data_IF_922255031515
#
_entry.id   IF_922255031515
#
_cell.length_a   1.000
_cell.length_b   1.000
_cell.length_c   1.000
_cell.angle_alpha   90.00
_cell.angle_beta   90.00
_cell.angle_gamma   90.00
#
_symmetry.space_group_name_H-M   'P 1'
#
loop_
_entity.id
_entity.type
_entity.pdbx_description
1 polymer ?
#
# COMPACT_ATOMS: atom_id res chain seq x y z
N UNK A 1 -6.73 -7.38 -9.04
CA UNK A 1 -6.82 -5.70 -7.93
C UNK A 1 -7.79 -5.44 -7.64
N UNK A 2 -7.44 -5.24 -6.01
CA UNK A 2 -8.83 -4.10 -5.37
C UNK A 2 -8.45 -2.67 -5.10
N UNK A 3 -9.14 -1.58 -5.03
CA UNK A 3 -8.66 -0.41 -4.87
C UNK A 3 -8.05 0.13 -3.70
N UNK A 4 -8.70 -0.56 -2.78
CA UNK A 4 -7.72 -0.38 -1.64
C UNK A 4 -6.65 -1.32 -1.37
N UNK A 5 -7.13 -2.69 -0.88
CA UNK A 5 -6.26 -3.63 -0.93
C UNK A 5 -5.53 -4.33 -2.21
N UNK A 6 -4.45 -4.34 -1.95
CA UNK A 6 -3.70 -4.97 -2.95
C UNK A 6 -3.82 -3.85 -4.50
N UNK A 7 -3.33 -2.88 -4.76
CA UNK A 7 -4.17 -2.09 -5.65
C UNK A 7 -3.15 -1.98 -7.09
N UNK A 8 -2.18 -3.03 -6.85
CA UNK A 8 -1.50 -3.89 -7.85
C UNK A 8 -0.55 -2.53 -8.27
N UNK A 9 0.12 -2.53 -9.78
CA UNK A 9 0.79 -1.73 -10.13
C UNK A 9 0.84 -0.25 -11.23
N UNK A 10 -0.76 -0.64 -11.92
CA UNK A 10 -1.11 0.37 -12.64
C UNK A 10 -0.53 1.90 -12.69
N UNK A 11 -0.98 2.29 -11.34
CA UNK A 11 -0.88 3.39 -10.84
C UNK A 11 0.61 3.72 -11.15
N UNK A 12 1.80 3.25 -10.81
CA UNK A 12 3.27 3.31 -10.48
C UNK A 12 3.40 2.99 -12.12
N UNK A 13 2.73 1.92 -12.81
CA UNK A 13 3.38 1.79 -14.54
C UNK A 13 3.19 3.27 -15.22
N UNK A 14 2.12 4.10 -15.08
CA UNK A 14 1.76 4.97 -15.25
C UNK A 14 2.52 6.39 -15.16
N UNK A 15 3.22 6.49 -14.12
CA UNK A 15 4.66 7.19 -13.46
C UNK A 15 5.31 6.93 -14.47
N UNK A 16 6.38 5.73 -15.12
CA UNK A 16 7.04 5.08 -15.12
C UNK A 16 7.04 5.62 -16.81
N UNK A 17 5.39 5.30 -17.37
CA UNK A 17 5.34 5.84 -18.64
C UNK A 17 5.54 6.99 -18.96
N UNK A 18 5.22 7.91 -18.15
CA UNK A 18 5.36 9.45 -18.23
C UNK A 18 6.45 10.00 -18.96
N UNK A 19 6.29 11.30 -19.59
CA UNK A 19 7.26 12.05 -20.47
C UNK A 19 8.42 12.71 -19.62
N UNK A 20 8.65 12.99 -18.47
CA UNK A 20 9.53 13.33 -17.24
C UNK A 20 9.00 12.20 -16.04
N UNK A 21 10.16 11.43 -15.93
CA UNK A 21 10.27 10.43 -14.86
C UNK A 21 11.84 10.76 -14.45
N UNK A 22 11.80 11.06 -12.74
CA UNK A 22 12.84 11.37 -12.08
C UNK A 22 12.82 9.72 -11.43
N UNK A 23 14.04 8.88 -11.37
CA UNK A 23 14.33 7.54 -10.31
C UNK A 23 13.95 8.12 -8.99
N UNK A 24 12.66 7.71 -8.18
CA UNK A 24 12.87 7.46 -6.55
C UNK A 24 13.05 6.51 -6.35
N UNK A 25 12.95 4.79 -6.37
CA UNK A 25 13.60 4.10 -5.96
C UNK A 25 14.17 3.40 -4.79
N UNK A 26 15.19 4.74 -4.95
CA UNK A 26 16.33 4.40 -3.40
C UNK A 26 15.16 5.61 -2.01
N UNK A 27 14.37 5.45 -2.28
CA UNK A 27 12.98 5.81 -0.98
C UNK A 27 12.56 3.95 -0.61
N UNK A 28 12.45 3.43 -1.80
CA UNK A 28 12.25 2.06 -1.41
C UNK A 28 13.53 1.48 0.13
N UNK A 29 14.83 1.79 -0.87
CA UNK A 29 15.75 1.53 0.36
C UNK A 29 15.64 1.86 1.47
N UNK A 30 14.90 2.68 1.75
CA UNK A 30 15.01 3.74 3.15
C UNK A 30 13.69 2.93 3.78
N UNK A 31 13.03 2.67 3.26
CA UNK A 31 11.22 2.39 3.58
C UNK A 31 12.06 0.84 4.36
N UNK A 32 12.41 -0.19 3.61
CA UNK A 32 13.08 -1.48 3.80
C UNK A 32 14.19 -1.61 4.88
N UNK A 33 14.66 -0.58 5.40
CA UNK A 33 15.54 -0.25 6.84
C UNK A 33 14.57 -0.44 7.60
N UNK A 34 13.59 0.23 7.72
CA UNK A 34 12.86 0.73 8.90
C UNK A 34 11.93 -0.47 8.74
N UNK A 35 11.36 -0.80 7.76
CA UNK A 35 10.00 -2.12 7.88
C UNK A 35 9.90 -3.50 9.02
N UNK A 36 9.37 -3.99 9.68
CA UNK A 36 8.97 -4.65 11.02
C UNK A 36 10.44 -4.40 11.89
N UNK A 37 10.32 -2.98 12.26
CA UNK A 37 10.86 -2.40 13.35
C UNK A 37 10.27 -1.61 14.07
N UNK A 38 10.80 -0.75 15.28
CA UNK A 38 9.48 -0.05 16.01
C UNK A 38 9.79 1.41 15.29
N UNK A 39 10.88 1.46 14.27
CA UNK A 39 10.66 2.66 13.66
C UNK A 39 9.78 2.56 12.46
N UNK A 40 9.01 1.53 12.01
CA UNK A 40 8.30 1.43 10.72
C UNK A 40 7.32 2.63 10.59
N UNK A 41 7.13 3.46 11.61
CA UNK A 41 6.15 4.60 11.33
C UNK A 41 6.24 5.45 10.79
N UNK A 42 6.38 5.57 9.21
CA UNK A 42 6.93 6.87 8.39
C UNK A 42 5.89 7.89 8.19
N UNK A 43 6.12 9.22 8.60
CA UNK A 43 5.19 10.25 7.98
C UNK A 43 6.11 11.23 7.02
N UNK A 44 5.57 11.38 5.81
CA UNK A 44 5.89 12.15 5.20
C UNK A 44 4.93 13.56 4.84
N UNK A 45 5.26 14.69 5.60
CA UNK A 45 4.57 16.28 5.14
C UNK A 45 5.25 17.40 4.27
N UNK A 46 4.63 17.01 3.42
CA UNK A 46 5.50 18.08 2.16
C UNK A 46 4.20 18.70 1.21
N UNK A 47 4.46 20.02 0.68
CA UNK A 47 3.36 20.78 0.11
C UNK A 47 2.47 19.83 -1.37
N UNK A 48 1.95 20.20 -1.74
CA UNK A 48 0.93 19.63 -2.81
C UNK A 48 2.69 19.91 -4.24
N UNK A 49 2.09 18.33 -4.77
CA UNK A 49 2.64 18.61 -6.20
C UNK A 49 4.36 18.19 -5.62
N UNK A 50 4.46 18.03 -4.92
CA UNK A 50 5.78 16.79 -4.50
C UNK A 50 6.16 15.39 -4.89
N UNK A 51 4.76 15.05 -5.66
CA UNK A 51 5.37 13.45 -6.09
C UNK A 51 5.23 12.77 -4.66
N UNK A 52 4.28 12.69 -3.97
CA UNK A 52 3.70 11.91 -2.38
C UNK A 52 2.91 10.75 -3.25
N UNK A 53 2.03 11.27 -4.02
CA UNK A 53 1.04 10.10 -4.40
C UNK A 53 2.00 9.23 -5.45
N UNK A 54 3.04 9.85 -6.35
CA UNK A 54 4.13 8.46 -6.56
C UNK A 54 4.48 8.21 -6.35
N UNK A 55 4.96 8.32 -4.93
CA UNK A 55 5.57 8.20 -3.82
C UNK A 55 4.69 6.37 -3.10
N UNK A 56 3.82 6.79 -2.70
CA UNK A 56 2.62 5.95 -2.47
C UNK A 56 2.72 4.79 -3.07
N UNK A 57 2.04 5.40 -4.50
CA UNK A 57 1.95 4.25 -5.75
C UNK A 57 3.25 3.99 -6.13
N UNK A 58 4.35 3.57 -6.16
CA UNK A 58 5.33 2.97 -5.77
C UNK A 58 5.56 2.05 -4.93
N UNK A 59 5.26 2.67 -3.77
CA UNK A 59 5.56 1.77 -2.81
C UNK A 59 4.51 0.77 -2.47
N UNK A 60 3.55 1.26 -3.03
CA UNK A 60 2.12 -0.14 -3.04
C UNK A 60 2.40 -1.12 -4.02
N UNK A 61 3.01 -0.78 -5.35
CA UNK A 61 3.68 -1.93 -6.42
C UNK A 61 4.66 -2.15 -5.76
N UNK A 62 5.38 -1.96 -5.29
CA UNK A 62 6.25 -2.55 -4.65
C UNK A 62 6.27 -3.88 -3.43
N UNK A 63 5.87 -3.79 -2.43
CA UNK A 63 5.66 -4.57 -1.70
C UNK A 63 4.33 -5.12 -1.58
N UNK A 64 3.23 -4.64 -2.72
CA UNK A 64 1.85 -6.03 -3.02
C UNK A 64 2.18 -7.03 -3.66
N UNK A 65 1.31 -8.03 -3.04
CA UNK A 65 1.41 -9.43 -3.43
C UNK A 65 0.79 -9.34 -4.54
N UNK A 66 -0.13 -8.57 -5.33
CA UNK A 66 -0.85 -9.13 -5.97
C UNK A 66 -0.85 -9.61 -7.25
N UNK A 67 0.87 -8.81 -8.27
CA UNK A 67 1.14 -9.28 -9.03
C UNK A 67 2.42 -9.14 -9.29
N UNK A 68 3.12 -9.76 -9.69
CA UNK A 68 5.00 -10.15 -9.99
C UNK A 68 5.44 -8.50 -10.31
N UNK A 69 5.83 -7.78 -9.76
CA UNK A 69 6.58 -6.59 -10.22
C UNK A 69 7.89 -6.40 -10.79
N UNK A 70 8.53 -7.30 -11.20
CA UNK A 70 10.00 -7.62 -11.23
C UNK A 70 10.28 -6.33 -13.18
N UNK A 71 9.57 -6.09 -13.41
CA UNK A 71 9.66 -5.26 -14.70
C UNK A 71 9.88 -3.90 -14.31
N UNK A 72 9.10 -3.48 -13.24
CA UNK A 72 9.27 -2.28 -13.13
C UNK A 72 9.95 -1.88 -12.28
N UNK A 73 10.69 -2.48 -11.31
CA UNK A 73 11.77 -1.54 -10.87
C UNK A 73 13.22 -2.57 -10.80
N UNK A 74 13.58 -3.42 -11.79
CA UNK A 74 14.51 -4.01 -12.32
C UNK A 74 15.32 -3.34 -13.40
N UNK A 75 14.89 -2.29 -13.59
CA UNK A 75 15.78 -1.16 -14.11
C UNK A 75 15.79 -0.07 -13.49
N UNK A 76 15.47 0.00 -12.27
CA UNK A 76 15.26 1.26 -11.51
C UNK A 76 16.78 1.51 -10.67
N UNK A 77 17.25 2.46 -9.47
CA UNK A 77 18.11 2.02 -8.08
C UNK A 77 17.87 1.55 -7.65
N UNK A 78 16.59 0.83 -6.83
CA UNK A 78 16.28 -0.15 -5.77
C UNK A 78 17.17 -1.32 -6.40
N UNK A 79 16.91 -2.05 -7.54
CA UNK A 79 16.93 -3.13 -7.69
C UNK A 79 18.66 -3.59 -7.76
N UNK A 80 20.25 -2.44 -7.25
CA UNK A 80 21.33 -2.72 -6.82
C UNK A 80 21.56 -2.41 -5.10
N UNK A 81 20.23 -2.79 -4.49
CA UNK A 81 20.21 -3.02 -3.21
C UNK A 81 19.70 -4.07 -2.36
N UNK A 82 20.94 -4.25 -1.88
CA UNK A 82 20.72 -5.58 -1.06
C UNK A 82 19.16 -6.08 -0.22
N UNK A 83 17.92 -5.10 0.53
CA UNK A 83 16.92 -5.75 0.65
C UNK A 83 16.02 -5.44 -0.60
N UNK A 84 16.22 -5.31 -2.33
CA UNK A 84 15.15 -5.33 -2.66
C UNK A 84 14.69 -6.68 -3.34
N UNK A 85 14.71 -7.78 -2.94
CA UNK A 85 13.81 -9.03 -3.24
C UNK A 85 13.63 -9.50 -2.02
N UNK A 86 14.13 -8.60 -0.54
CA UNK A 86 14.00 -9.25 0.54
C UNK A 86 12.00 -8.60 0.73
N UNK A 87 11.72 -7.57 -0.08
CA UNK A 87 10.54 -7.51 0.60
C UNK A 87 9.32 -7.00 -0.44
N UNK A 88 9.81 -7.34 -2.06
CA UNK A 88 9.74 -6.92 -2.80
C UNK A 88 7.89 -8.35 -3.50
N UNK A 89 7.01 -7.75 -3.14
CA UNK A 89 5.71 -8.16 -3.39
C UNK A 89 5.89 -9.72 -2.11
N UNK A 90 5.58 -8.63 -0.88
CA UNK A 90 5.15 -10.12 -0.30
C UNK A 90 4.74 -9.67 1.12
N UNK A 91 3.77 -8.00 0.66
CA UNK A 91 2.74 -8.10 2.05
C UNK A 91 1.27 -7.52 1.27
N UNK A 92 0.35 -7.27 2.30
CA UNK A 92 -1.03 -6.90 1.87
C UNK A 92 -0.87 -5.68 1.79
N UNK A 93 -0.74 -4.58 0.90
CA UNK A 93 -1.22 -3.30 0.89
C UNK A 93 -2.14 -2.81 1.24
N UNK A 94 -2.44 -2.24 2.38
CA UNK A 94 -3.70 -1.25 2.14
C UNK A 94 -3.20 0.24 1.89
N UNK A 95 -3.85 0.80 0.68
CA UNK A 95 -3.67 2.03 0.03
C UNK A 95 -4.79 2.91 -0.04
N UNK A 96 -5.04 4.06 1.10
CA UNK A 96 -6.47 4.83 1.57
C UNK A 96 -5.97 6.33 0.97
N UNK A 97 -6.88 6.65 0.15
CA UNK A 97 -6.76 8.06 -0.29
C UNK A 97 -8.68 8.62 0.75
N UNK A 98 -7.94 9.81 1.78
CA UNK A 98 -8.69 9.93 2.50
C UNK A 98 -9.59 11.47 2.59
N UNK A 99 -8.66 11.39 1.38
CA UNK A 99 -9.84 12.69 0.84
C UNK A 99 -11.01 12.15 -0.21
N UNK A 100 -10.89 11.26 -0.62
CA UNK A 100 -12.14 10.40 -1.36
C UNK A 100 -13.19 9.97 -0.36
N UNK A 101 -12.82 9.61 1.09
CA UNK A 101 -14.03 9.57 1.85
C UNK A 101 -14.32 10.70 2.31
N UNK A 102 -13.56 12.26 2.73
CA UNK A 102 -14.16 13.26 3.15
C UNK A 102 -14.78 13.94 2.33
N UNK A 103 -14.84 13.65 0.95
CA UNK A 103 -15.33 14.53 0.02
C UNK A 103 -16.99 13.74 0.00
N UNK A 104 -17.18 12.60 0.38
CA UNK A 104 -18.37 12.04 0.30
C UNK A 104 -19.38 11.61 1.50
N UNK A 105 -18.80 12.41 2.51
CA UNK A 105 -19.66 12.63 3.81
C UNK A 105 -19.65 13.50 4.40
N UNK A 106 -20.60 13.70 5.53
CA UNK A 106 -20.43 15.35 6.15
C UNK A 106 -19.73 15.53 7.68
N UNK A 107 -19.59 14.19 8.12
CA UNK A 107 -18.81 14.43 9.49
C UNK A 107 -17.67 12.81 9.10
N UNK A 108 -16.82 12.98 10.61
CA UNK A 108 -15.79 11.95 10.64
C UNK A 108 -16.42 10.60 10.83
N UNK A 109 -17.18 10.93 11.82
CA UNK A 109 -18.06 9.19 11.79
C UNK A 109 -18.68 8.50 10.74
N UNK A 110 -19.15 9.60 9.67
CA UNK A 110 -19.70 8.78 8.43
C UNK A 110 -18.56 8.35 7.85
N UNK A 111 -17.60 8.81 7.42
CA UNK A 111 -15.85 8.61 6.86
C UNK A 111 -15.62 7.72 7.60
N UNK A 112 -15.35 7.33 8.24
CA UNK A 112 -14.70 6.02 9.31
C UNK A 112 -15.48 5.00 9.00
N UNK A 113 -16.90 5.39 9.17
CA UNK A 113 -17.69 4.03 8.80
C UNK A 113 -17.91 3.39 7.20
N UNK A 114 -17.90 4.41 6.73
CA UNK A 114 -17.69 4.28 5.22
C UNK A 114 -16.34 3.74 4.84
N UNK A 115 -15.04 4.22 5.18
CA UNK A 115 -13.50 3.32 4.91
C UNK A 115 -13.47 2.48 5.48
N UNK A 116 -14.07 1.79 7.16
CA UNK A 116 -14.29 0.36 7.34
C UNK A 116 -15.09 -0.05 6.36
N UNK A 117 -16.20 -0.11 6.36
CA UNK A 117 -17.07 -1.10 5.30
C UNK A 117 -16.19 -1.14 3.81
N UNK A 118 -15.91 -0.11 3.11
CA UNK A 118 -15.20 -0.74 1.98
C UNK A 118 -13.99 -1.57 2.27
N UNK A 119 -12.92 -0.80 3.08
CA UNK A 119 -11.88 -2.01 3.20
C UNK A 119 -12.19 -3.20 3.58
N UNK A 120 -13.20 -3.68 4.50
CA UNK A 120 -13.53 -5.05 4.89
C UNK A 120 -14.11 -5.59 3.77
N UNK A 121 -14.75 -4.87 2.68
CA UNK A 121 -15.70 -5.62 1.64
C UNK A 121 -14.31 -6.31 0.79
N UNK A 122 -13.43 -5.82 0.57
CA UNK A 122 -11.78 -6.17 -0.06
C UNK A 122 -11.60 -7.26 0.47
N UNK A 123 -11.34 -7.11 1.89
CA UNK A 123 -10.60 -7.96 2.71
C UNK A 123 -11.25 -9.17 2.38
N UNK A 124 -12.72 -9.33 2.68
CA UNK A 124 -13.68 -10.50 2.60
C UNK A 124 -13.63 -11.18 1.23
N UNK A 125 -13.33 -10.46 0.08
CA UNK A 125 -13.08 -10.76 -1.22
C UNK A 125 -12.00 -11.79 -1.34
N UNK A 126 -10.98 -11.10 -0.73
CA UNK A 126 -9.91 -12.23 -0.65
C UNK A 126 -9.46 -13.10 0.29
N UNK A 127 -10.22 -12.83 1.59
CA UNK A 127 -10.19 -13.60 2.79
C UNK A 127 -11.51 -14.38 3.15
N UNK A 128 -12.46 -14.59 2.74
CA UNK A 128 -13.75 -14.80 3.17
C UNK A 128 -13.96 -15.69 4.44
N UNK A 129 -13.26 -16.65 4.94
CA UNK A 129 -13.11 -17.28 6.00
C UNK A 129 -12.84 -16.80 6.70
N UNK A 130 -12.12 -15.44 7.49
CA UNK A 130 -11.52 -14.96 8.20
C UNK A 130 -12.48 -13.35 8.52
N UNK A 131 -13.48 -13.05 8.05
CA UNK A 131 -13.43 -11.79 8.06
C UNK A 131 -15.41 -11.89 8.86
N UNK A 132 -15.26 -11.63 9.26
CA UNK A 132 -16.80 -12.36 10.44
C UNK A 132 -17.24 -11.15 11.26
N UNK A 133 -16.12 -9.79 11.10
CA UNK A 133 -15.86 -8.64 12.46
C UNK A 133 -16.32 -7.29 11.38
N UNK A 134 -17.13 -6.31 11.72
CA UNK A 134 -17.39 -4.79 11.50
C UNK A 134 -15.81 -4.12 11.57
N UNK A 135 -15.29 -4.41 12.54
CA UNK A 135 -13.86 -3.41 12.80
C UNK A 135 -13.19 -4.20 12.10
N UNK A 136 -12.69 -2.76 11.29
CA UNK A 136 -11.16 -3.71 10.53
C UNK A 136 -10.42 -3.73 11.13
N UNK A 137 -10.16 -2.98 12.22
CA UNK A 137 -8.58 -3.58 12.73
C UNK A 137 -8.95 -5.23 13.27
N UNK A 138 -10.11 -5.70 13.79
CA UNK A 138 -10.29 -6.81 14.40
C UNK A 138 -9.72 -7.91 13.11
N UNK A 139 -10.62 -7.26 12.17
CA UNK A 139 -10.53 -8.06 10.43
C UNK A 139 -8.90 -8.22 9.83
N UNK A 140 -7.97 -7.18 10.69
CA UNK A 140 -7.23 -7.19 10.32
C UNK A 140 -6.38 -8.47 11.01
N UNK A 141 -6.40 -8.19 11.94
CA UNK A 141 -5.73 -9.09 12.94
C UNK A 141 -5.97 -10.46 12.81
N UNK A 142 -7.32 -11.44 12.55
CA UNK A 142 -7.96 -12.16 12.50
C UNK A 142 -7.15 -12.96 10.96
N UNK A 143 -7.20 -11.79 9.93
CA UNK A 143 -6.14 -12.86 8.78
C UNK A 143 -4.99 -12.84 8.82
N UNK A 144 -4.35 -11.87 9.79
CA UNK A 144 -3.11 -12.51 10.08
C UNK A 144 -2.78 -13.37 10.98
N UNK A 145 -3.69 -13.19 12.00
CA UNK A 145 -3.28 -15.02 12.97
C UNK A 145 -3.43 -16.46 11.85
N UNK A 146 -4.54 -16.33 11.35
CA UNK A 146 -4.81 -17.35 10.08
C UNK A 146 -3.93 -17.61 8.93
N UNK A 147 -3.28 -16.28 8.02
CA UNK A 147 -2.38 -16.20 7.13
C UNK A 147 -1.06 -16.37 7.23
N UNK A 148 -0.79 -15.46 8.34
CA UNK A 148 0.85 -15.17 9.00
C UNK A 148 1.68 -14.12 7.58
N UNK A 149 0.39 -13.62 6.83
CA UNK A 149 0.85 -12.72 5.70
C UNK A 149 0.31 -11.59 6.42
N UNK A 150 1.37 -10.34 6.52
CA UNK A 150 1.96 -9.30 7.39
C UNK A 150 1.27 -7.94 6.45
N UNK A 151 0.32 -7.01 6.94
CA UNK A 151 0.40 -5.49 5.92
C UNK A 151 1.01 -4.85 5.95
N UNK A 152 0.94 -4.21 5.06
CA UNK A 152 1.53 -2.72 4.79
C UNK A 152 0.39 -1.65 4.42
N UNK A 153 0.35 -0.28 5.15
CA UNK A 153 -0.59 0.53 5.27
C UNK A 153 -0.11 1.99 4.94
#
# INVERSE_FOLDING_TARGET
MGIYLNPGDTSFQGSLRSKIYVDKSGLIAKTNDVICTEQKYVCVSRPRRFGKSMAANMLAAYYDTAEDTSELFDNLFIQNCPSYQKHKNKYDVIKINMQEFLSATHDIDEMLAILQKRVIKELKLKYPDYVDNEYLVFVMQDIFMHTNHPFVI
#
